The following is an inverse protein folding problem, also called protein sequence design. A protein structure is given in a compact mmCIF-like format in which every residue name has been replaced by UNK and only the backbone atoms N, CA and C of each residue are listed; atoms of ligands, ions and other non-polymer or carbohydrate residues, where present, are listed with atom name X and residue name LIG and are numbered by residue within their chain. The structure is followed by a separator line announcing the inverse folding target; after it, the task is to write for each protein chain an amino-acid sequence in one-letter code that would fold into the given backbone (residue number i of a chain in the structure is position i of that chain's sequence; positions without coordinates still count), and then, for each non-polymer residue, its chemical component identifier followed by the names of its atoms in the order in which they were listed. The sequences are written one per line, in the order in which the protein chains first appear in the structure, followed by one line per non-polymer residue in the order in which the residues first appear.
data_IF_878659881285
#
_entry.id   IF_878659881285
#
_cell.length_a   1.000
_cell.length_b   1.000
_cell.length_c   1.000
_cell.angle_alpha   90.00
_cell.angle_beta   90.00
_cell.angle_gamma   90.00
#
_symmetry.space_group_name_H-M   'P 1'
#
loop_
_entity.id
_entity.type
_entity.pdbx_description
1 polymer ?
#
# COMPACT_ATOMS: atom_id res chain seq x y z
N UNK A 1 -14.09 4.74 -4.82
CA UNK A 1 -14.45 3.06 -3.94
C UNK A 1 -15.85 3.34 -5.39
N UNK A 2 -15.93 3.76 -6.44
CA UNK A 2 -16.24 3.51 -7.65
C UNK A 2 -16.12 2.52 -8.52
N UNK A 3 -14.97 1.66 -8.70
CA UNK A 3 -15.16 0.20 -9.26
C UNK A 3 -15.28 -1.07 -8.79
N UNK A 4 -15.27 -2.02 -9.68
CA UNK A 4 -15.86 -3.73 -9.16
C UNK A 4 -14.90 -4.28 -8.07
N UNK A 5 -13.79 -3.63 -7.59
CA UNK A 5 -12.26 -3.99 -6.94
C UNK A 5 -13.09 -3.57 -5.60
N UNK A 6 -12.16 -4.67 -4.94
CA UNK A 6 -12.16 -4.41 -3.42
C UNK A 6 -10.70 -3.92 -2.62
N UNK A 7 -10.86 -3.32 -1.85
CA UNK A 7 -9.75 -2.05 -1.67
C UNK A 7 -9.37 -2.56 0.15
N UNK A 8 -8.00 -2.95 0.39
CA UNK A 8 -7.91 -2.60 1.50
C UNK A 8 -6.59 -1.56 1.91
N UNK A 9 -6.39 -0.74 2.87
CA UNK A 9 -5.56 0.58 3.03
C UNK A 9 -4.93 0.19 4.48
N UNK A 10 -3.59 0.08 4.41
CA UNK A 10 -3.04 0.00 5.67
C UNK A 10 -2.17 1.47 5.83
N UNK A 11 -2.47 2.03 7.39
CA UNK A 11 -1.76 3.07 7.29
C UNK A 11 -0.95 3.31 8.95
N UNK A 12 -0.34 3.55 9.45
CA UNK A 12 0.57 3.85 10.08
C UNK A 12 0.06 5.29 11.29
N UNK A 13 -0.26 6.16 10.80
CA UNK A 13 -1.28 6.94 11.27
C UNK A 13 -2.43 6.99 11.98
N UNK A 14 -3.17 6.07 13.25
CA UNK A 14 -3.82 6.31 13.57
C UNK A 14 -4.93 8.00 13.56
N UNK A 15 -4.48 8.91 13.23
CA UNK A 15 -5.05 9.98 12.45
C UNK A 15 -5.73 10.15 11.43
N UNK A 16 -4.79 9.22 10.52
CA UNK A 16 -5.09 9.52 8.61
C UNK A 16 -5.80 8.03 9.00
N UNK A 17 -5.55 7.27 9.36
CA UNK A 17 -6.34 6.05 9.09
C UNK A 17 -8.16 6.70 9.39
N UNK A 18 -8.04 7.10 10.63
CA UNK A 18 -9.60 7.90 11.27
C UNK A 18 -10.12 8.53 9.98
N UNK A 19 -9.41 9.94 9.61
CA UNK A 19 -9.81 10.23 8.71
C UNK A 19 -10.01 9.68 7.43
N UNK A 20 -9.17 8.95 6.72
CA UNK A 20 -9.70 7.73 5.64
C UNK A 20 -10.96 6.79 6.01
N UNK A 21 -11.18 6.40 6.77
CA UNK A 21 -12.10 5.39 7.65
C UNK A 21 -13.60 6.24 7.28
N UNK A 22 -13.50 7.71 8.27
CA UNK A 22 -14.54 8.22 7.88
C UNK A 22 -14.73 9.11 6.21
N UNK A 23 -14.16 9.27 5.72
CA UNK A 23 -14.46 9.88 4.08
C UNK A 23 -14.86 8.29 3.43
N UNK A 24 -14.52 7.56 3.68
CA UNK A 24 -14.44 6.39 2.50
C UNK A 24 -15.09 4.91 3.64
N UNK A 25 -15.32 5.09 4.25
CA UNK A 25 -16.26 3.93 5.23
C UNK A 25 -17.34 3.76 5.33
N UNK A 26 -18.32 4.67 4.02
CA UNK A 26 -19.49 3.91 3.41
C UNK A 26 -19.66 3.38 2.23
N UNK A 27 -18.41 3.11 1.41
CA UNK A 27 -18.19 2.34 0.71
C UNK A 27 -17.93 0.91 1.24
N UNK A 28 -18.95 -0.14 1.47
CA UNK A 28 -18.69 -1.54 0.97
C UNK A 28 -17.53 -2.34 0.79
N UNK A 29 -17.17 -1.88 -0.42
CA UNK A 29 -15.70 -2.90 -0.61
C UNK A 29 -14.57 -1.51 -0.20
N UNK A 30 -14.81 -0.89 0.94
CA UNK A 30 -13.27 -0.30 1.34
C UNK A 30 -13.10 -0.30 2.10
N UNK A 31 -11.98 -1.27 3.46
CA UNK A 31 -11.36 -1.08 4.81
C UNK A 31 -10.29 -0.37 4.56
N UNK A 32 -9.66 -0.33 6.15
CA UNK A 32 -8.37 0.12 6.59
C UNK A 32 -8.44 -0.43 7.50
N UNK A 33 -6.70 -0.81 8.14
CA UNK A 33 -6.09 -0.84 9.25
C UNK A 33 -5.39 0.17 9.84
N UNK A 34 -5.40 0.45 10.83
CA UNK A 34 -4.28 1.15 11.21
C UNK A 34 -4.02 0.39 12.14
N UNK A 35 -2.22 0.20 11.11
CA UNK A 35 -1.26 -0.18 11.52
C UNK A 35 -0.07 -0.31 10.60
N UNK A 36 1.00 -1.16 11.23
CA UNK A 36 2.55 -0.70 10.48
C UNK A 36 2.60 -1.66 9.62
N UNK A 37 2.91 -1.52 8.36
CA UNK A 37 2.81 -2.36 7.08
C UNK A 37 4.07 -3.12 7.22
N UNK A 38 5.50 -3.19 8.08
CA UNK A 38 6.36 -3.65 8.20
C UNK A 38 5.78 -4.77 9.23
N UNK A 39 5.12 -4.88 10.42
CA UNK A 39 4.74 -5.94 11.10
C UNK A 39 3.29 -6.42 10.77
N UNK A 40 2.52 -5.38 10.43
CA UNK A 40 0.72 -6.39 10.05
C UNK A 40 1.14 -7.59 8.78
N UNK A 41 0.31 -8.78 9.62
CA UNK A 41 0.12 -9.88 8.95
C UNK A 41 -1.05 -9.93 7.82
N UNK A 42 -0.69 -9.55 7.08
CA UNK A 42 -1.49 -9.39 5.36
C UNK A 42 -1.37 -10.64 4.59
N UNK A 43 -2.93 -10.87 4.07
CA UNK A 43 -2.89 -12.72 3.79
C UNK A 43 -2.03 -12.65 2.22
N UNK A 44 -1.19 -13.61 2.47
CA UNK A 44 -0.41 -13.83 1.33
C UNK A 44 -1.34 -14.95 0.21
N UNK A 45 -0.38 -14.50 -0.97
CA UNK A 45 -1.73 -14.70 -2.04
C UNK A 45 -2.89 -14.68 -2.76
N UNK A 46 -2.81 -13.29 -2.22
CA UNK A 46 -4.61 -13.04 -1.68
C UNK A 46 -4.61 -11.35 -2.82
N UNK A 47 -3.99 -11.05 -3.13
CA UNK A 47 -4.27 -9.35 -3.70
C UNK A 47 -3.47 -9.46 -4.92
N UNK A 48 -4.62 -8.91 -6.21
CA UNK A 48 -4.56 -8.51 -7.44
C UNK A 48 -3.13 -7.76 -7.87
N UNK A 49 -3.31 -6.46 -7.00
CA UNK A 49 -2.57 -5.51 -7.29
C UNK A 49 -2.28 -5.20 -6.25
N UNK A 50 -0.76 -4.72 -5.71
CA UNK A 50 -0.53 -3.91 -4.35
C UNK A 50 0.24 -2.19 -5.06
N UNK A 51 -0.46 -1.22 -4.68
CA UNK A 51 -0.24 -0.29 -4.40
C UNK A 51 0.28 0.95 -3.11
N UNK A 52 1.40 1.72 -3.72
CA UNK A 52 1.96 2.79 -2.67
C UNK A 52 1.92 4.25 -3.37
N UNK A 53 1.36 4.90 -2.97
CA UNK A 53 1.26 6.10 -3.52
C UNK A 53 2.18 7.18 -2.29
N UNK A 54 3.70 6.94 -2.95
CA UNK A 54 4.61 7.65 -2.47
C UNK A 54 5.17 7.55 -0.94
N UNK A 55 4.61 6.41 -0.02
CA UNK A 55 5.18 5.41 0.92
C UNK A 55 6.14 4.45 1.18
N UNK A 56 5.89 3.70 0.28
CA UNK A 56 6.96 2.68 0.68
C UNK A 56 8.81 2.96 0.77
N UNK A 57 8.63 4.02 0.02
CA UNK A 57 10.47 4.63 0.29
C UNK A 57 10.95 4.63 1.53
N UNK A 58 9.72 4.60 2.44
CA UNK A 58 10.28 4.77 3.82
C UNK A 58 10.46 3.66 4.85
N UNK A 59 10.20 2.23 4.15
CA UNK A 59 10.29 1.02 4.40
C UNK A 59 11.80 0.44 3.94
N UNK A 60 12.51 -0.37 4.66
CA UNK A 60 13.78 -1.36 4.37
C UNK A 60 13.52 -2.05 2.91
N UNK A 61 14.01 -1.87 1.92
CA UNK A 61 13.53 -2.53 0.82
C UNK A 61 13.78 -4.04 1.20
N UNK A 62 14.33 -4.48 1.75
CA UNK A 62 14.65 -6.30 2.16
C UNK A 62 13.60 -6.55 2.66
N UNK A 63 12.66 -5.58 3.55
CA UNK A 63 11.40 -5.98 4.45
C UNK A 63 9.94 -5.88 2.81
N UNK A 64 10.15 -4.76 2.14
CA UNK A 64 9.26 -4.14 1.62
C UNK A 64 8.98 -5.27 0.31
N UNK A 65 9.89 -5.50 -0.19
CA UNK A 65 9.63 -6.07 -1.64
C UNK A 65 9.26 -7.82 -1.49
N UNK A 66 10.10 -8.60 -0.13
CA UNK A 66 9.52 -9.70 0.26
C UNK A 66 8.49 -10.01 0.47
N UNK A 67 8.00 -8.84 1.22
CA UNK A 67 6.67 -9.09 1.53
C UNK A 67 5.24 -8.51 0.53
N UNK A 68 5.54 -7.66 -0.06
CA UNK A 68 4.92 -7.23 -1.38
C UNK A 68 4.46 -8.63 -2.29
N UNK A 69 5.65 -9.05 -2.59
CA UNK A 69 5.90 -10.40 -3.51
C UNK A 69 4.86 -11.97 -2.76
N UNK A 70 5.19 -11.58 -1.73
CA UNK A 70 4.54 -12.73 -0.76
C UNK A 70 2.79 -12.47 -1.05
N UNK A 71 2.25 -11.26 -0.99
CA UNK A 71 0.73 -10.97 -1.17
C UNK A 71 0.14 -10.87 -1.96
N UNK A 72 1.20 -10.83 -2.99
CA UNK A 72 0.48 -10.63 -4.71
C UNK A 72 0.28 -12.00 -5.24
N UNK A 73 -1.17 -12.33 -5.43
CA UNK A 73 -1.66 -13.64 -6.32
C UNK A 73 -0.49 -13.82 -7.45
N UNK A 74 -0.30 -15.51 -7.99
CA UNK A 74 0.10 -15.52 -8.89
C UNK A 74 -0.38 -15.32 -9.99
N UNK A 75 0.84 -14.31 -10.51
CA UNK A 75 0.37 -13.40 -11.70
C UNK A 75 -0.73 -12.06 -11.72
N UNK A 76 -0.24 -11.85 -10.42
CA UNK A 76 -0.77 -9.77 -9.36
C UNK A 76 0.53 -9.31 -9.75
N UNK A 77 0.15 -7.99 -10.21
CA UNK A 77 1.25 -7.28 -10.42
C UNK A 77 1.28 -6.35 -9.14
N UNK A 78 2.70 -5.70 -8.98
CA UNK A 78 3.03 -4.63 -8.21
C UNK A 78 3.05 -3.41 -9.32
N UNK A 79 2.07 -2.47 -9.02
CA UNK A 79 1.65 -1.52 -10.12
C UNK A 79 3.03 -0.72 -10.14
N UNK A 80 2.91 -0.03 -11.13
CA UNK A 80 3.74 0.78 -12.21
C UNK A 80 4.75 2.06 -11.27
N UNK A 81 3.86 2.36 -10.37
CA UNK A 81 5.10 3.51 -9.35
C UNK A 81 5.75 2.16 -8.10
N UNK A 82 5.62 1.33 -8.31
CA UNK A 82 6.04 0.76 -7.25
C UNK A 82 7.59 0.25 -7.93
N UNK A 83 7.46 0.25 -9.05
CA UNK A 83 8.83 -0.58 -9.55
C UNK A 83 9.71 0.36 -10.28
N UNK A 84 8.87 1.59 -10.30
CA UNK A 84 9.88 2.96 -11.04
C UNK A 84 10.29 3.63 -10.27
N UNK A 85 9.93 3.42 -8.67
CA UNK A 85 10.73 4.63 -8.29
C UNK A 85 11.92 3.79 -7.02
N UNK A 86 12.36 2.62 -7.50
CA UNK A 86 13.83 2.05 -6.68
C UNK A 86 14.29 2.43 -7.87
N UNK A 87 14.62 2.54 -9.50
CA UNK A 87 15.80 2.75 -10.25
C UNK A 87 15.82 4.54 -10.52
N UNK A 88 15.70 5.01 -9.28
CA UNK A 88 15.86 6.71 -9.29
C UNK A 88 15.75 6.78 -8.02
N UNK A 89 17.15 6.41 -7.69
CA UNK A 89 17.77 6.79 -6.37
C UNK A 89 18.38 8.30 -6.52
N UNK A 90 17.84 9.33 -5.78
CA UNK A 90 18.87 10.46 -5.88
C UNK A 90 18.63 11.46 -7.25
N UNK A 91 17.70 12.44 -6.93
CA UNK A 91 18.23 13.84 -7.30
C UNK A 91 16.91 15.06 -6.50
N UNK A 92 17.63 15.60 -5.84
CA UNK A 92 16.73 16.24 -4.40
C UNK A 92 15.22 17.20 -5.61
N UNK A 93 14.63 17.35 -4.16
CA UNK A 93 13.58 18.65 -4.23
C UNK A 93 11.76 17.42 -4.86
N UNK A 94 11.57 17.18 -4.01
CA UNK A 94 9.99 16.84 -4.34
C UNK A 94 9.37 16.78 -2.96
N UNK A 95 8.76 16.93 -2.38
CA UNK A 95 7.74 16.69 -1.40
C UNK A 95 6.66 16.48 -2.32
N UNK A 96 5.88 15.28 -1.70
CA UNK A 96 4.68 14.62 -2.00
C UNK A 96 4.52 14.11 -1.26
N UNK A 97 3.19 14.92 -0.34
CA UNK A 97 2.68 14.58 1.09
C UNK A 97 1.74 13.05 0.72
#
# INVERSE_FOLDING_TARGET
MKTGCQYLGIELGENLASLASKKFGNYSNFSIVNGDFEKYELQENHYDLVYSAATIQWIPEEIAFPKIYKLLKKGGYPAESLMRMISLSISEHTVIT
#
